data_IF_252791655010
#
_entry.id   IF_252791655010
#
_cell.length_a   1.000
_cell.length_b   1.000
_cell.length_c   1.000
_cell.angle_alpha   90.00
_cell.angle_beta   90.00
_cell.angle_gamma   90.00
#
_symmetry.space_group_name_H-M   'P 1'
#
loop_
_entity.id
_entity.type
_entity.pdbx_description
1 polymer ?
#
# COMPACT_ATOMS: atom_id res chain seq x y z
N UNK A 1 41.53 -116.00 21.38
CA UNK A 1 40.48 -115.56 21.60
C UNK A 1 39.83 -114.37 21.89
N UNK A 2 39.52 -113.54 20.97
CA UNK A 2 38.58 -111.82 20.69
C UNK A 2 38.63 -111.88 22.15
N UNK A 3 38.19 -110.41 21.90
CA UNK A 3 37.98 -108.46 21.35
C UNK A 3 38.79 -107.80 22.15
N UNK A 4 39.00 -106.68 21.25
CA UNK A 4 38.09 -105.08 21.53
C UNK A 4 39.12 -103.99 22.21
N UNK A 5 39.39 -103.23 21.52
CA UNK A 5 39.63 -101.44 21.57
C UNK A 5 40.37 -100.65 22.31
N UNK A 6 40.93 -99.65 22.17
CA UNK A 6 40.81 -98.26 21.61
C UNK A 6 42.08 -97.64 22.35
N UNK A 7 42.31 -96.56 21.18
CA UNK A 7 42.71 -95.17 20.99
C UNK A 7 43.74 -94.40 21.66
N UNK A 8 44.52 -93.45 21.25
CA UNK A 8 45.63 -92.91 21.36
C UNK A 8 45.07 -91.38 21.40
N UNK A 9 46.26 -90.67 22.25
CA UNK A 9 46.49 -89.13 22.35
C UNK A 9 47.77 -88.67 22.49
N UNK A 10 48.85 -87.93 21.79
CA UNK A 10 49.90 -86.86 21.73
C UNK A 10 49.45 -85.47 21.92
N UNK A 11 50.10 -84.94 22.28
CA UNK A 11 50.13 -83.58 23.35
C UNK A 11 51.82 -82.91 22.64
N UNK A 12 51.58 -81.51 21.66
CA UNK A 12 52.71 -80.82 21.46
C UNK A 12 52.73 -79.62 21.75
N UNK A 13 53.54 -78.60 22.47
CA UNK A 13 53.33 -77.03 22.71
C UNK A 13 53.98 -76.27 21.38
N UNK A 14 53.09 -75.12 21.09
CA UNK A 14 53.92 -74.46 20.23
C UNK A 14 53.69 -72.81 20.58
N UNK A 15 53.88 -71.84 20.74
CA UNK A 15 54.21 -70.05 21.06
C UNK A 15 53.46 -69.50 19.98
N UNK A 16 52.94 -68.68 20.45
CA UNK A 16 52.03 -67.49 19.54
C UNK A 16 52.23 -65.96 19.61
N UNK A 17 52.50 -65.58 17.99
CA UNK A 17 52.83 -64.89 17.37
C UNK A 17 51.96 -63.74 17.35
N UNK A 18 51.97 -62.92 17.48
CA UNK A 18 50.92 -61.63 17.24
C UNK A 18 51.28 -61.02 15.74
N UNK A 19 50.33 -61.23 14.95
CA UNK A 19 50.76 -60.25 13.56
C UNK A 19 49.74 -59.17 13.82
N UNK A 20 50.45 -58.01 13.81
CA UNK A 20 49.58 -56.84 13.70
C UNK A 20 49.41 -56.63 12.24
N UNK A 21 47.76 -56.48 12.17
CA UNK A 21 47.16 -56.36 10.76
C UNK A 21 46.51 -55.05 11.06
N UNK A 22 47.32 -54.24 9.65
CA UNK A 22 47.43 -53.16 9.37
C UNK A 22 45.66 -52.80 8.38
N UNK A 23 45.04 -52.01 9.53
CA UNK A 23 43.76 -51.54 9.24
C UNK A 23 43.95 -50.48 7.97
N UNK A 24 43.40 -50.75 6.21
CA UNK A 24 43.54 -50.15 5.41
C UNK A 24 43.12 -48.66 5.49
N UNK A 25 43.95 -47.77 5.51
CA UNK A 25 43.57 -46.33 5.82
C UNK A 25 42.27 -45.93 5.04
N UNK A 26 41.51 -45.62 5.73
CA UNK A 26 40.06 -45.21 4.73
C UNK A 26 40.61 -43.85 4.25
N UNK A 27 40.47 -43.92 2.50
CA UNK A 27 39.99 -42.22 2.09
C UNK A 27 39.62 -41.18 2.54
N UNK A 28 40.13 -40.25 2.63
CA UNK A 28 39.31 -39.07 3.60
C UNK A 28 38.32 -38.86 2.35
N UNK A 29 36.99 -38.58 2.85
CA UNK A 29 35.65 -38.00 1.85
C UNK A 29 35.71 -36.98 1.56
N UNK A 30 35.51 -36.09 0.44
CA UNK A 30 35.41 -35.11 0.36
C UNK A 30 34.76 -33.98 1.10
N UNK A 31 35.06 -32.94 1.73
CA UNK A 31 34.53 -31.83 2.92
C UNK A 31 34.60 -30.69 1.93
N UNK A 32 34.08 -30.09 2.87
CA UNK A 32 33.94 -28.45 2.74
C UNK A 32 34.18 -27.49 3.70
N UNK A 33 34.92 -26.59 4.58
CA UNK A 33 34.64 -25.70 5.18
C UNK A 33 34.41 -24.24 4.68
N UNK A 34 33.55 -23.48 5.36
CA UNK A 34 33.20 -22.08 5.11
C UNK A 34 34.02 -21.07 5.91
N UNK A 35 34.33 -19.91 5.33
CA UNK A 35 34.92 -18.79 6.17
C UNK A 35 34.19 -17.52 5.40
N UNK A 36 33.42 -16.83 5.44
CA UNK A 36 32.35 -17.12 7.30
C UNK A 36 31.54 -18.32 6.76
N UNK A 37 30.55 -19.16 7.94
CA UNK A 37 29.77 -19.78 7.49
C UNK A 37 28.11 -18.87 7.54
N UNK A 38 27.93 -17.66 7.89
CA UNK A 38 26.63 -17.01 7.86
C UNK A 38 26.97 -15.51 7.19
N UNK A 39 26.17 -14.92 7.10
CA UNK A 39 25.89 -13.53 6.39
C UNK A 39 24.94 -13.09 5.43
N UNK A 40 24.77 -11.82 5.53
CA UNK A 40 23.56 -11.48 4.01
C UNK A 40 24.14 -11.58 2.83
N UNK A 41 23.20 -11.30 1.64
CA UNK A 41 23.10 -11.93 0.12
C UNK A 41 24.27 -10.97 0.33
N UNK A 42 25.20 -11.37 -0.60
CA UNK A 42 26.55 -10.62 -0.96
C UNK A 42 27.97 -10.15 -0.02
N UNK A 43 27.25 -11.84 0.73
CA UNK A 43 28.70 -11.92 1.54
C UNK A 43 29.73 -12.88 0.58
N UNK A 44 31.22 -12.68 0.53
CA UNK A 44 31.95 -13.78 0.00
C UNK A 44 32.21 -14.36 0.86
N UNK A 45 32.52 -15.66 0.81
CA UNK A 45 32.81 -17.07 1.03
C UNK A 45 33.80 -17.90 0.94
N UNK A 46 34.76 -17.67 1.42
CA UNK A 46 35.87 -18.87 0.95
C UNK A 46 35.59 -20.05 1.16
N UNK A 47 35.50 -20.63 0.05
CA UNK A 47 35.30 -21.97 0.59
C UNK A 47 37.00 -23.03 0.24
N UNK A 48 37.25 -23.68 2.22
CA UNK A 48 38.07 -24.79 1.64
C UNK A 48 38.03 -26.37 1.50
N UNK A 49 38.19 -27.07 0.28
CA UNK A 49 37.96 -28.31 0.37
C UNK A 49 39.14 -28.61 0.30
N UNK A 50 38.42 -30.59 1.06
CA UNK A 50 39.81 -31.16 1.15
C UNK A 50 39.13 -32.65 0.57
N UNK A 51 40.06 -33.69 -0.11
CA UNK A 51 39.20 -35.29 0.14
C UNK A 51 39.30 -34.68 -1.66
N UNK A 52 39.77 -34.34 -1.97
CA UNK A 52 39.15 -34.12 -4.08
C UNK A 52 40.40 -34.79 -4.60
N UNK A 53 40.00 -34.82 -5.94
CA UNK A 53 40.73 -35.48 -7.18
C UNK A 53 41.48 -34.49 -7.54
N UNK A 54 42.84 -35.08 -7.11
CA UNK A 54 44.06 -34.53 -6.89
C UNK A 54 44.89 -33.49 -8.71
N UNK A 55 45.30 -32.38 -8.40
CA UNK A 55 45.20 -31.86 -10.46
C UNK A 55 44.22 -31.52 -10.65
N UNK A 56 42.65 -31.97 -10.99
CA UNK A 56 41.77 -31.95 -11.22
C UNK A 56 41.01 -30.11 -11.34
N UNK A 57 40.25 -29.63 -12.23
CA UNK A 57 39.34 -28.62 -12.05
C UNK A 57 37.92 -28.95 -11.88
N UNK A 58 37.36 -28.33 -10.79
CA UNK A 58 35.87 -28.21 -10.43
C UNK A 58 35.45 -26.94 -10.23
N UNK A 59 34.10 -26.98 -10.27
CA UNK A 59 33.32 -25.67 -10.08
C UNK A 59 32.58 -25.48 -8.51
N UNK A 60 32.57 -24.76 -7.45
CA UNK A 60 32.40 -24.04 -6.61
C UNK A 60 30.88 -23.70 -7.01
N UNK A 61 29.67 -23.58 -6.38
CA UNK A 61 28.19 -23.11 -7.01
C UNK A 61 27.76 -22.42 -5.50
N UNK A 62 26.80 -21.56 -5.14
CA UNK A 62 25.97 -20.84 -4.07
C UNK A 62 24.86 -20.47 -4.91
N UNK A 63 23.51 -21.77 -5.08
CA UNK A 63 22.82 -21.09 -5.61
C UNK A 63 22.80 -20.44 -7.50
N UNK A 64 22.91 -19.59 -8.06
CA UNK A 64 22.90 -18.78 -9.39
C UNK A 64 24.20 -18.65 -9.24
N UNK A 65 24.96 -18.31 -8.66
CA UNK A 65 26.75 -17.83 -8.67
C UNK A 65 27.62 -19.19 -8.79
N UNK A 66 28.45 -18.96 -9.33
CA UNK A 66 29.97 -20.19 -9.32
C UNK A 66 31.13 -19.81 -9.57
N UNK A 67 32.65 -20.38 -9.08
CA UNK A 67 33.24 -19.61 -9.21
C UNK A 67 34.45 -21.04 -9.55
N UNK A 68 35.03 -21.05 -10.66
CA UNK A 68 36.40 -22.10 -11.07
C UNK A 68 37.24 -21.95 -10.13
N UNK A 69 37.40 -23.90 -9.85
CA UNK A 69 38.92 -23.76 -9.03
C UNK A 69 39.51 -24.81 -9.45
N UNK A 70 40.89 -24.87 -9.06
CA UNK A 70 42.21 -26.74 -9.05
C UNK A 70 42.25 -26.80 -8.01
N UNK A 71 42.53 -28.00 -8.29
CA UNK A 71 42.74 -29.30 -6.65
C UNK A 71 43.98 -29.41 -6.62
N UNK A 72 45.06 -28.91 -6.04
CA UNK A 72 46.69 -29.67 -5.59
C UNK A 72 46.85 -30.59 -5.62
N UNK A 73 48.03 -30.96 -5.54
CA UNK A 73 48.17 -32.25 -5.35
C UNK A 73 48.18 -32.81 -4.15
N UNK A 74 48.28 -32.09 -2.99
CA UNK A 74 47.14 -32.82 -2.11
C UNK A 74 46.25 -33.36 -2.05
N UNK A 75 44.61 -32.88 -2.91
CA UNK A 75 42.92 -33.11 -3.27
C UNK A 75 42.62 -31.90 -2.33
N UNK A 76 43.72 -30.50 -2.51
CA UNK A 76 42.86 -29.21 -1.87
C UNK A 76 42.70 -28.47 -2.77
N UNK A 77 41.43 -27.24 -2.24
CA UNK A 77 41.59 -26.12 -3.37
C UNK A 77 41.29 -24.88 -2.12
N UNK A 78 41.08 -23.99 -2.23
CA UNK A 78 40.60 -22.58 -1.50
C UNK A 78 39.69 -21.89 -2.81
N UNK A 79 38.90 -21.32 -2.96
CA UNK A 79 38.02 -20.30 -4.02
C UNK A 79 37.05 -19.30 -3.34
N UNK A 80 36.88 -18.77 -3.78
CA UNK A 80 35.27 -17.70 -3.19
C UNK A 80 34.16 -17.54 -4.04
N UNK A 81 32.98 -17.98 -3.61
CA UNK A 81 31.79 -17.75 -4.10
C UNK A 81 31.17 -16.17 -3.00
N UNK A 82 30.35 -15.63 -4.12
CA UNK A 82 29.31 -14.61 -3.44
C UNK A 82 28.30 -15.72 -2.97
N UNK A 83 27.43 -14.91 -2.40
CA UNK A 83 25.88 -15.49 -1.81
C UNK A 83 25.04 -14.81 -2.72
N UNK A 84 24.61 -15.29 -3.56
CA UNK A 84 23.15 -14.28 -4.39
C UNK A 84 22.25 -13.75 -3.57
N UNK A 85 21.63 -13.03 -3.56
CA UNK A 85 20.06 -13.06 -2.95
C UNK A 85 19.49 -14.14 -3.23
N UNK A 86 18.74 -14.12 -2.13
CA UNK A 86 18.13 -15.36 -1.64
C UNK A 86 16.70 -15.34 -0.57
N UNK A 87 16.03 -16.07 -1.01
CA UNK A 87 14.46 -15.95 0.06
C UNK A 87 14.67 -17.00 1.22
N UNK A 88 15.75 -18.12 1.16
CA UNK A 88 15.94 -19.09 1.44
C UNK A 88 16.82 -18.63 2.72
N UNK A 89 16.58 -19.37 4.36
CA UNK A 89 17.26 -19.12 5.28
C UNK A 89 18.75 -20.03 5.52
N UNK A 90 19.17 -20.75 4.84
CA UNK A 90 20.27 -21.46 4.09
C UNK A 90 20.26 -21.76 3.27
N UNK A 91 21.85 -21.95 2.55
CA UNK A 91 21.86 -21.85 0.98
C UNK A 91 23.36 -23.03 0.98
N UNK A 92 23.27 -24.12 0.95
CA UNK A 92 24.14 -24.89 0.42
C UNK A 92 25.08 -24.72 -0.65
N UNK A 93 26.29 -24.43 0.13
CA UNK A 93 27.31 -24.26 -0.74
C UNK A 93 27.79 -25.37 -1.23
N UNK A 94 27.97 -25.94 -2.68
CA UNK A 94 28.58 -27.14 -3.63
C UNK A 94 29.59 -27.17 -4.45
N UNK A 95 30.62 -27.85 -4.20
CA UNK A 95 31.41 -28.03 -4.93
C UNK A 95 32.03 -29.49 -5.32
N UNK A 96 32.01 -29.30 -6.79
CA UNK A 96 32.21 -30.57 -7.92
C UNK A 96 33.47 -30.45 -8.52
N UNK A 97 34.40 -31.40 -8.29
CA UNK A 97 35.33 -32.01 -9.53
C UNK A 97 35.66 -33.21 -9.94
N UNK A 98 35.01 -33.55 -10.99
CA UNK A 98 35.02 -35.27 -11.72
C UNK A 98 33.55 -35.31 -11.10
N UNK A 99 33.61 -36.67 -10.29
CA UNK A 99 33.00 -37.49 -10.15
C UNK A 99 32.62 -37.34 -8.08
N UNK A 100 33.31 -36.70 -8.06
CA UNK A 100 32.96 -36.01 -6.59
C UNK A 100 32.21 -34.72 -6.07
N UNK A 101 31.86 -34.69 -5.22
CA UNK A 101 30.89 -33.47 -4.63
C UNK A 101 30.91 -33.67 -3.28
N UNK A 102 31.11 -32.80 -2.87
CA UNK A 102 30.93 -32.42 -1.65
C UNK A 102 30.07 -30.98 -1.44
N UNK A 103 29.33 -30.66 -0.45
CA UNK A 103 28.60 -29.60 0.31
C UNK A 103 28.50 -29.05 1.46
N UNK A 104 28.15 -27.55 1.64
CA UNK A 104 27.71 -27.12 3.02
C UNK A 104 27.14 -25.90 3.21
N UNK A 105 26.45 -26.34 4.20
CA UNK A 105 25.15 -24.89 4.31
C UNK A 105 25.86 -23.94 4.93
N UNK A 106 25.29 -22.67 4.29
CA UNK A 106 25.52 -21.12 4.54
C UNK A 106 24.72 -20.78 5.47
N UNK A 107 24.68 -19.92 6.44
CA UNK A 107 23.25 -19.53 6.85
C UNK A 107 22.93 -17.66 6.38
N UNK A 108 21.84 -17.76 6.08
CA UNK A 108 21.55 -16.49 5.58
C UNK A 108 21.37 -15.74 6.78
N UNK A 109 21.75 -14.62 7.11
CA UNK A 109 21.26 -12.94 8.05
C UNK A 109 20.92 -12.41 7.22
N UNK A 110 19.80 -12.12 7.04
CA UNK A 110 19.27 -10.56 7.36
C UNK A 110 18.67 -9.73 8.40
N UNK A 111 19.48 -8.74 8.29
CA UNK A 111 19.22 -7.75 9.28
C UNK A 111 17.94 -7.83 8.78
N UNK A 112 16.90 -7.32 10.25
CA UNK A 112 15.39 -6.82 9.89
C UNK A 112 15.95 -5.70 9.74
N UNK A 113 15.89 -4.49 8.51
CA UNK A 113 15.69 -3.15 8.75
C UNK A 113 14.26 -3.06 9.38
N UNK A 114 14.95 -2.69 10.35
CA UNK A 114 13.55 -1.96 11.29
C UNK A 114 12.76 -0.56 10.25
N UNK A 115 11.95 -0.55 9.51
CA UNK A 115 11.41 -0.05 8.91
C UNK A 115 10.86 0.99 9.70
N UNK A 116 10.87 2.57 10.00
CA UNK A 116 10.60 3.16 10.66
C UNK A 116 9.18 2.57 10.93
N UNK A 117 8.17 2.53 11.90
CA UNK A 117 6.85 1.91 12.08
C UNK A 117 6.34 4.04 11.61
N UNK A 118 5.29 3.58 10.71
CA UNK A 118 4.77 5.15 10.12
C UNK A 118 4.14 5.63 11.47
N UNK A 119 4.09 6.82 11.20
CA UNK A 119 3.49 7.58 12.60
C UNK A 119 2.44 7.51 13.20
N UNK A 120 2.27 7.81 14.17
CA UNK A 120 0.66 7.21 14.87
C UNK A 120 0.11 8.57 13.93
N UNK A 121 -1.23 8.40 13.85
CA UNK A 121 -2.51 9.35 13.84
C UNK A 121 -2.52 10.14 15.00
N UNK A 122 -3.20 11.17 14.50
CA UNK A 122 -3.34 12.18 15.56
C UNK A 122 -4.81 12.19 16.08
N UNK A 123 -4.81 12.40 17.17
CA UNK A 123 -6.18 12.79 17.86
C UNK A 123 -6.67 14.67 18.01
N UNK A 124 -6.31 15.53 17.25
CA UNK A 124 -6.47 16.40 17.13
C UNK A 124 -7.86 16.61 16.04
N UNK A 125 -9.00 17.63 16.18
CA UNK A 125 -10.00 17.40 15.77
C UNK A 125 -10.29 17.29 14.25
N UNK A 126 -9.40 18.31 13.52
CA UNK A 126 -8.98 18.13 12.37
C UNK A 126 -7.88 17.52 11.97
N UNK A 127 -8.29 16.02 11.38
CA UNK A 127 -7.92 14.72 11.19
C UNK A 127 -7.22 15.36 9.75
N UNK A 128 -6.53 14.57 9.55
CA UNK A 128 -5.67 14.74 8.64
C UNK A 128 -5.54 13.46 7.58
N UNK A 129 -6.21 13.41 5.97
CA UNK A 129 -6.36 12.47 5.05
C UNK A 129 -5.55 12.60 4.20
N UNK A 130 -5.38 11.22 3.07
CA UNK A 130 -4.76 11.45 2.10
C UNK A 130 -5.20 10.70 0.88
N UNK A 131 -5.48 11.31 -0.22
CA UNK A 131 -5.31 9.96 -1.35
C UNK A 131 -3.98 10.08 -2.36
N UNK A 132 -3.53 9.07 -3.00
CA UNK A 132 -2.70 8.89 -3.40
C UNK A 132 -2.50 8.02 -4.54
N UNK A 133 -1.84 7.92 -5.64
CA UNK A 133 -1.96 7.61 -6.88
C UNK A 133 -2.52 5.64 -6.86
N UNK A 134 -1.84 5.10 -6.46
CA UNK A 134 -1.92 3.84 -5.90
C UNK A 134 -2.95 3.22 -5.21
N UNK A 135 -3.42 4.48 -4.32
CA UNK A 135 -4.94 4.39 -4.09
C UNK A 135 -4.72 3.07 -2.64
N UNK A 136 -5.96 2.99 -1.62
CA UNK A 136 -5.92 2.17 -0.41
C UNK A 136 -4.50 0.89 -0.86
N UNK A 137 -4.62 0.36 -1.66
CA UNK A 137 -3.84 -1.13 -1.64
C UNK A 137 -2.36 -0.35 -1.26
N UNK A 138 -1.47 0.91 -1.83
CA UNK A 138 -0.38 1.61 -2.17
C UNK A 138 0.58 1.47 -0.67
N UNK A 139 0.37 0.60 0.01
CA UNK A 139 1.53 0.99 1.32
C UNK A 139 2.59 1.42 1.65
N UNK A 140 3.27 1.49 0.18
CA UNK A 140 4.70 2.46 0.17
C UNK A 140 4.11 3.93 0.42
N UNK A 141 2.85 4.24 -0.81
CA UNK A 141 2.61 5.90 -0.88
C UNK A 141 2.33 6.29 0.61
N UNK A 142 1.61 5.70 0.49
CA UNK A 142 0.59 6.19 1.99
C UNK A 142 1.46 6.31 3.18
N UNK A 143 2.83 4.95 3.30
CA UNK A 143 3.71 5.51 4.28
C UNK A 143 4.86 6.52 4.31
N UNK A 144 4.90 7.12 2.87
CA UNK A 144 5.89 7.98 2.32
C UNK A 144 4.71 9.76 3.01
N UNK A 145 3.31 9.32 2.44
CA UNK A 145 2.60 10.69 2.89
C UNK A 145 2.60 10.44 4.27
N UNK A 146 2.47 9.58 5.11
CA UNK A 146 2.41 9.63 6.91
C UNK A 146 3.73 10.04 6.79
N UNK A 147 5.37 9.87 6.82
CA UNK A 147 6.12 10.43 6.88
C UNK A 147 6.61 11.56 6.36
N UNK A 148 5.71 11.85 5.25
CA UNK A 148 6.10 13.64 4.66
C UNK A 148 5.14 14.93 5.78
N UNK A 149 4.08 14.05 6.14
CA UNK A 149 2.73 14.89 7.17
C UNK A 149 3.30 14.62 8.73
N UNK A 150 3.95 13.74 9.10
CA UNK A 150 4.41 13.77 10.49
C UNK A 150 3.46 13.04 11.21
N UNK A 151 2.57 12.18 10.77
CA UNK A 151 1.41 11.41 10.99
C UNK A 151 0.34 10.52 10.23
N UNK A 152 0.59 9.35 10.61
CA UNK A 152 0.06 8.54 9.83
C UNK A 152 -1.80 9.24 9.52
N UNK A 153 -2.34 9.20 7.84
CA UNK A 153 -3.71 9.79 7.67
C UNK A 153 -4.45 9.06 8.19
N UNK A 154 -5.67 9.62 8.97
CA UNK A 154 -6.73 8.96 9.84
C UNK A 154 -8.08 8.32 8.56
N UNK A 155 -7.80 9.24 7.20
CA UNK A 155 -9.10 9.33 6.21
C UNK A 155 -8.33 8.96 5.02
N UNK A 156 -8.72 7.66 4.73
CA UNK A 156 -8.11 7.43 3.13
C UNK A 156 -8.56 7.66 2.04
N UNK A 157 -8.51 8.66 0.80
CA UNK A 157 -9.41 8.37 -0.16
C UNK A 157 -8.82 7.56 -1.46
N UNK A 158 -10.29 7.34 -1.81
CA UNK A 158 -10.51 6.49 -2.95
C UNK A 158 -11.38 6.71 -3.91
N UNK A 159 -11.46 6.15 -4.65
CA UNK A 159 -12.15 6.07 -5.56
C UNK A 159 -12.53 4.88 -6.70
N UNK A 160 -13.94 4.53 -6.79
CA UNK A 160 -14.64 3.63 -7.69
C UNK A 160 -15.97 4.14 -8.93
N UNK A 161 -15.88 3.33 -9.49
CA UNK A 161 -16.79 3.23 -10.71
C UNK A 161 -17.71 2.85 -10.86
N UNK A 162 -18.80 3.00 -11.78
CA UNK A 162 -20.33 2.23 -11.51
C UNK A 162 -19.66 0.71 -12.25
N UNK A 163 -18.87 0.71 -12.52
CA UNK A 163 -18.27 -0.89 -13.57
C UNK A 163 -17.60 -1.75 -12.30
N UNK A 164 -17.34 -1.27 -11.13
CA UNK A 164 -16.37 -1.68 -10.32
C UNK A 164 -17.33 -2.80 -8.92
N UNK A 165 -16.69 -3.65 -8.87
CA UNK A 165 -17.45 -4.45 -7.59
C UNK A 165 -16.80 -3.61 -6.32
N UNK A 166 -18.18 -3.36 -5.06
CA UNK A 166 -17.08 -3.43 -3.93
C UNK A 166 -16.08 -3.28 -3.64
N UNK A 167 -15.10 -2.69 -2.86
CA UNK A 167 -13.76 -2.83 -3.45
C UNK A 167 -13.72 -3.20 -1.38
N UNK A 168 -14.23 -4.35 -0.67
CA UNK A 168 -13.84 -4.84 0.62
C UNK A 168 -12.59 -5.33 1.17
N UNK A 169 -11.27 -5.49 -0.01
CA UNK A 169 -9.95 -5.60 -0.01
C UNK A 169 -9.51 -4.13 0.86
N UNK A 170 -9.66 -3.13 -0.54
CA UNK A 170 -9.13 -1.92 0.16
C UNK A 170 -9.84 -1.19 1.40
N UNK A 171 -11.35 -1.72 1.63
CA UNK A 171 -11.34 -0.87 2.63
C UNK A 171 -11.12 -1.80 4.16
N UNK A 172 -10.76 -3.01 4.19
CA UNK A 172 -10.17 -3.83 5.06
C UNK A 172 -8.83 -3.47 5.30
N UNK A 173 -7.66 -3.14 4.10
CA UNK A 173 -6.27 -2.34 4.14
C UNK A 173 -6.39 -1.23 4.64
N UNK A 174 -7.04 -0.21 4.39
CA UNK A 174 -7.60 1.19 4.83
C UNK A 174 -7.68 0.94 6.57
N UNK A 175 -9.16 0.04 7.02
CA UNK A 175 -9.40 -0.06 7.92
C UNK A 175 -7.63 -0.67 9.01
N UNK A 176 -6.97 -1.39 8.42
CA UNK A 176 -5.92 -1.99 9.23
C UNK A 176 -4.80 -1.21 9.41
N UNK A 177 -5.00 -0.11 9.11
CA UNK A 177 -3.86 0.82 9.25
C UNK A 177 -4.47 1.85 10.25
N UNK A 178 -5.82 2.00 10.96
CA UNK A 178 -6.44 2.53 11.46
C UNK A 178 -7.09 3.73 10.84
N UNK A 179 -7.32 3.93 9.64
CA UNK A 179 -7.77 4.92 9.11
C UNK A 179 -9.11 4.42 8.85
N UNK A 180 -10.32 5.51 8.16
CA UNK A 180 -11.56 4.98 7.66
C UNK A 180 -11.47 5.57 6.17
N UNK A 181 -11.81 4.79 5.43
CA UNK A 181 -11.81 5.38 4.25
C UNK A 181 -13.46 6.32 3.63
N UNK A 182 -12.90 7.13 3.00
CA UNK A 182 -13.43 8.36 2.18
C UNK A 182 -13.90 7.73 0.54
N UNK A 183 -14.60 7.03 0.14
CA UNK A 183 -15.10 5.95 -0.75
C UNK A 183 -15.60 7.15 -2.03
N UNK A 184 -15.19 7.43 -2.99
CA UNK A 184 -15.93 8.55 -3.61
C UNK A 184 -16.16 7.09 -5.12
N UNK A 185 -17.63 7.61 -5.05
CA UNK A 185 -18.50 6.13 -6.16
C UNK A 185 -18.79 6.84 -7.00
N UNK A 186 -18.92 7.07 -8.37
CA UNK A 186 -18.75 8.09 -9.26
C UNK A 186 -19.86 7.22 -10.08
N UNK A 187 -21.25 7.68 -10.71
CA UNK A 187 -21.77 6.75 -11.65
C UNK A 187 -21.54 7.07 -12.72
N UNK A 188 -20.44 6.50 -13.35
CA UNK A 188 -19.76 6.59 -14.75
C UNK A 188 -19.39 5.29 -15.01
N UNK A 189 -18.17 4.96 -15.97
CA UNK A 189 -17.67 3.60 -16.46
C UNK A 189 -16.36 4.86 -16.97
N UNK A 190 -14.96 4.51 -16.45
CA UNK A 190 -14.02 5.28 -16.15
C UNK A 190 -13.25 4.78 -17.69
N UNK A 191 -12.26 5.69 -18.42
CA UNK A 191 -11.96 5.89 -19.79
C UNK A 191 -13.24 6.16 -20.79
N UNK A 192 -14.64 5.99 -20.67
CA UNK A 192 -15.71 6.96 -21.44
C UNK A 192 -15.79 7.73 -22.08
N UNK A 193 -15.28 9.00 -21.61
CA UNK A 193 -15.73 10.01 -21.31
C UNK A 193 -16.18 10.78 -20.85
N UNK A 194 -17.05 12.13 -20.72
CA UNK A 194 -18.25 12.70 -20.29
C UNK A 194 -19.85 12.74 -21.14
N UNK A 195 -19.40 11.90 -22.29
CA UNK A 195 -20.29 11.76 -22.85
C UNK A 195 -21.17 10.13 -22.42
N UNK A 196 -21.90 10.02 -21.36
CA UNK A 196 -22.27 8.68 -21.21
C UNK A 196 -23.26 8.77 -20.36
N UNK A 197 -24.56 8.56 -21.59
CA UNK A 197 -26.08 8.88 -21.04
C UNK A 197 -26.69 7.28 -20.63
N UNK A 198 -26.05 6.41 -20.75
CA UNK A 198 -26.41 5.06 -20.07
C UNK A 198 -26.42 5.30 -18.23
N UNK A 199 -25.46 6.50 -18.11
CA UNK A 199 -25.25 6.57 -16.47
C UNK A 199 -26.04 7.65 -16.25
N UNK A 200 -26.76 8.40 -17.38
CA UNK A 200 -27.94 9.49 -16.86
C UNK A 200 -28.46 9.03 -15.50
N UNK A 201 -28.59 10.70 -14.51
CA UNK A 201 -29.11 10.35 -13.35
C UNK A 201 -30.97 10.31 -13.50
N UNK A 202 -31.48 10.34 -14.36
CA UNK A 202 -33.04 9.58 -14.63
C UNK A 202 -32.66 7.81 -14.98
N UNK A 203 -31.97 7.49 -14.98
CA UNK A 203 -31.75 6.20 -15.22
C UNK A 203 -31.21 5.52 -13.98
N UNK A 204 -30.45 6.52 -13.22
CA UNK A 204 -30.60 5.91 -11.99
C UNK A 204 -32.17 5.87 -11.15
N UNK A 205 -32.43 7.06 -11.09
CA UNK A 205 -33.50 7.15 -10.51
C UNK A 205 -34.70 6.41 -10.98
N UNK A 206 -34.56 5.85 -12.17
CA UNK A 206 -35.79 4.73 -12.64
C UNK A 206 -35.26 3.44 -12.24
N UNK A 207 -34.51 3.68 -11.63
CA UNK A 207 -34.12 1.93 -11.09
C UNK A 207 -33.62 1.20 -11.51
N UNK A 208 -32.53 1.68 -12.73
CA UNK A 208 -31.89 0.26 -13.79
C UNK A 208 -30.55 -0.11 -13.02
N UNK A 209 -29.79 1.09 -11.89
CA UNK A 209 -29.17 0.22 -11.24
C UNK A 209 -29.29 -0.25 -10.22
N UNK A 210 -30.07 -0.48 -9.61
CA UNK A 210 -30.63 -0.91 -8.60
C UNK A 210 -30.36 -2.79 -7.86
N UNK A 211 -29.89 -3.14 -8.79
CA UNK A 211 -29.37 -4.43 -8.77
C UNK A 211 -28.00 -4.41 -8.47
N UNK A 212 -27.58 -3.25 -9.35
CA UNK A 212 -25.91 -2.59 -8.87
C UNK A 212 -25.99 -2.22 -7.51
N UNK A 213 -26.71 -1.57 -6.87
CA UNK A 213 -27.08 -0.63 -5.65
C UNK A 213 -26.84 -1.73 -4.25
N UNK A 214 -27.51 -2.57 -4.92
CA UNK A 214 -27.88 -3.65 -3.65
C UNK A 214 -26.91 -4.58 -3.54
N UNK A 215 -26.22 -5.06 -4.32
CA UNK A 215 -25.03 -5.61 -4.36
C UNK A 215 -24.32 -5.02 -3.56
N UNK A 216 -23.97 -3.76 -3.58
CA UNK A 216 -23.13 -2.74 -2.98
C UNK A 216 -23.45 -2.53 -1.17
N UNK A 217 -24.80 -2.51 -1.38
CA UNK A 217 -25.65 -2.20 0.12
C UNK A 217 -25.20 -3.87 0.77
N UNK A 218 -25.45 -4.85 0.55
CA UNK A 218 -25.05 -5.92 1.08
C UNK A 218 -23.65 -6.69 1.42
N UNK A 219 -23.01 -6.05 0.52
CA UNK A 219 -21.25 -5.89 0.42
C UNK A 219 -20.53 -5.19 1.66
N UNK A 220 -21.50 -4.18 1.46
CA UNK A 220 -21.21 -3.05 2.51
C UNK A 220 -21.82 -3.23 3.93
N UNK A 221 -22.88 -3.82 4.08
CA UNK A 221 -23.57 -4.36 4.87
C UNK A 221 -22.75 -5.27 6.16
N UNK A 222 -22.44 -6.37 5.17
CA UNK A 222 -21.54 -8.03 5.39
C UNK A 222 -20.42 -7.29 6.12
N UNK A 223 -19.60 -6.45 5.21
CA UNK A 223 -18.41 -6.00 6.33
C UNK A 223 -17.98 -5.41 7.53
N UNK A 224 -19.37 -4.44 7.81
CA UNK A 224 -20.08 -3.93 9.18
C UNK A 224 -19.14 -3.32 9.36
N UNK A 225 -18.11 -2.63 9.08
CA UNK A 225 -17.15 -1.50 9.65
C UNK A 225 -17.27 -0.22 8.97
N UNK A 226 -17.04 0.96 9.71
CA UNK A 226 -17.46 2.45 9.19
C UNK A 226 -16.88 2.76 7.71
N UNK A 227 -17.35 3.21 6.81
CA UNK A 227 -16.99 3.71 5.51
C UNK A 227 -17.66 4.85 5.60
N UNK A 228 -17.18 6.16 4.65
CA UNK A 228 -17.78 7.36 4.13
C UNK A 228 -17.86 6.80 2.63
N UNK A 229 -19.30 7.47 2.17
CA UNK A 229 -19.94 7.02 0.85
C UNK A 229 -19.75 8.70 0.01
N UNK A 230 -19.13 8.77 -0.82
CA UNK A 230 -19.27 10.42 -1.34
C UNK A 230 -19.34 10.10 -2.55
N UNK A 231 -20.74 9.55 -2.98
CA UNK A 231 -21.50 9.62 -4.20
C UNK A 231 -21.63 10.71 -5.35
N UNK A 232 -21.25 10.51 -6.84
CA UNK A 232 -21.40 11.58 -7.21
C UNK A 232 -20.96 13.26 -7.00
N UNK A 233 -19.57 13.55 -5.95
CA UNK A 233 -19.01 13.79 -5.66
C UNK A 233 -18.89 15.39 -7.09
N UNK A 234 -19.16 16.60 -7.01
CA UNK A 234 -18.48 17.87 -7.66
C UNK A 234 -19.85 18.18 -8.51
N UNK A 235 -20.60 17.71 -8.49
CA UNK A 235 -21.84 17.70 -9.05
C UNK A 235 -22.25 19.34 -9.39
N UNK A 236 -22.08 20.18 -8.56
CA UNK A 236 -21.89 21.47 -9.07
C UNK A 236 -21.11 22.10 -9.98
N UNK A 237 -20.18 20.75 -10.26
CA UNK A 237 -19.35 21.70 -11.51
C UNK A 237 -20.42 21.10 -13.07
N UNK A 238 -19.20 21.10 -14.57
CA UNK A 238 -19.44 20.65 -15.37
C UNK A 238 -19.05 20.12 -16.44
N UNK A 239 -17.83 18.97 -15.26
CA UNK A 239 -16.99 18.04 -16.16
C UNK A 239 -17.29 16.70 -15.84
N UNK A 240 -18.25 16.45 -15.02
CA UNK A 240 -18.65 15.36 -14.79
C UNK A 240 -19.79 14.98 -15.79
N UNK A 241 -19.91 13.25 -15.92
CA UNK A 241 -21.58 13.18 -16.46
C UNK A 241 -22.33 12.79 -15.58
N UNK A 242 -22.55 13.09 -14.71
CA UNK A 242 -23.53 13.45 -13.16
C UNK A 242 -24.12 14.69 -13.19
N UNK A 243 -23.17 16.15 -13.35
CA UNK A 243 -23.53 17.03 -13.36
C UNK A 243 -24.80 17.50 -14.52
N UNK A 244 -25.79 18.40 -13.74
CA UNK A 244 -26.86 18.80 -14.65
C UNK A 244 -26.37 19.70 -15.47
N UNK A 245 -26.61 19.31 -16.80
CA UNK A 245 -26.57 19.83 -18.10
C UNK A 245 -26.01 19.29 -18.95
N UNK A 246 -25.09 18.07 -18.26
CA UNK A 246 -24.35 16.82 -19.13
C UNK A 246 -25.65 15.67 -19.33
N UNK A 247 -25.21 14.78 -20.19
CA UNK A 247 -25.95 13.68 -20.79
C UNK A 247 -27.75 13.10 -20.60
N UNK A 248 -28.15 14.91 -20.39
CA UNK A 248 -29.53 14.72 -20.50
C UNK A 248 -30.07 15.18 -19.01
N UNK A 249 -29.11 15.64 -18.43
CA UNK A 249 -29.12 15.58 -16.88
C UNK A 249 -30.07 17.02 -16.61
N UNK A 250 -30.89 17.04 -15.98
CA UNK A 250 -32.06 18.23 -15.68
C UNK A 250 -32.17 18.31 -14.38
N UNK A 251 -32.13 20.18 -14.06
CA UNK A 251 -32.65 20.42 -12.48
C UNK A 251 -33.20 19.44 -11.85
N UNK A 252 -32.74 19.29 -10.49
CA UNK A 252 -33.05 17.93 -9.39
C UNK A 252 -32.99 16.82 -9.41
N UNK A 253 -32.32 16.38 -10.88
CA UNK A 253 -32.20 14.79 -11.16
C UNK A 253 -30.77 14.36 -10.44
N UNK A 254 -30.04 15.38 -9.96
CA UNK A 254 -29.20 14.85 -9.06
C UNK A 254 -29.92 14.42 -7.39
N UNK A 255 -30.76 15.92 -7.00
CA UNK A 255 -30.89 15.00 -5.79
C UNK A 255 -32.05 13.89 -5.63
N UNK A 256 -32.86 13.19 -7.05
CA UNK A 256 -33.65 12.41 -6.83
C UNK A 256 -32.67 10.86 -7.05
N UNK A 257 -32.07 11.64 -7.83
CA UNK A 257 -30.57 10.17 -8.01
C UNK A 257 -29.73 9.64 -6.82
N UNK A 258 -29.51 10.70 -6.20
CA UNK A 258 -29.15 10.60 -4.42
C UNK A 258 -29.82 10.40 -3.66
N UNK A 259 -31.37 10.10 -3.53
CA UNK A 259 -32.05 9.90 -2.59
C UNK A 259 -32.69 8.77 -2.89
N UNK A 260 -32.50 7.91 -4.20
CA UNK A 260 -32.66 6.69 -4.64
C UNK A 260 -31.56 5.37 -4.25
N UNK A 261 -30.46 6.78 -4.48
CA UNK A 261 -29.32 5.61 -4.46
C UNK A 261 -29.07 5.39 -2.80
N UNK A 262 -29.71 6.34 -2.42
CA UNK A 262 -29.16 6.14 -0.48
C UNK A 262 -30.15 5.14 -0.12
N UNK A 263 -31.61 4.89 -0.36
CA UNK A 263 -33.00 4.76 -0.37
C UNK A 263 -32.45 2.67 -0.83
N UNK A 264 -31.97 2.76 -1.89
CA UNK A 264 -31.81 1.52 -2.17
C UNK A 264 -30.55 0.88 -1.64
N UNK A 265 -29.42 1.54 -0.86
CA UNK A 265 -28.57 0.55 -0.36
C UNK A 265 -28.86 0.53 1.48
N UNK A 266 -29.66 1.60 1.13
CA UNK A 266 -29.87 1.76 3.22
C UNK A 266 -30.65 0.38 3.55
N UNK A 267 -31.60 -0.20 2.42
CA UNK A 267 -32.97 -0.70 2.08
C UNK A 267 -32.32 -2.44 2.45
N UNK A 268 -30.58 -2.31 1.93
CA UNK A 268 -30.23 -3.52 2.38
C UNK A 268 -29.33 -3.83 3.76
N UNK A 269 -29.61 -2.77 4.58
CA UNK A 269 -29.05 -3.02 6.44
C UNK A 269 -28.02 -2.25 6.53
N UNK A 270 -27.18 -1.67 5.33
CA UNK A 270 -25.86 -0.93 5.51
C UNK A 270 -25.56 0.34 6.31
N UNK A 271 -26.44 -0.35 7.37
CA UNK A 271 -25.72 0.76 8.94
C UNK A 271 -24.89 1.61 9.25
N UNK A 272 -23.96 1.18 8.86
CA UNK A 272 -22.07 1.14 8.62
C UNK A 272 -21.49 2.58 7.58
N UNK A 273 -22.25 2.96 6.66
CA UNK A 273 -21.97 3.98 5.39
C UNK A 273 -22.04 5.47 6.63
N UNK A 274 -21.84 6.60 6.82
CA UNK A 274 -21.66 7.34 6.71
C UNK A 274 -21.80 8.24 5.28
N UNK A 275 -23.13 9.14 4.60
CA UNK A 275 -23.31 9.75 3.63
C UNK A 275 -22.90 10.99 3.38
N UNK A 276 -21.65 11.36 2.48
CA UNK A 276 -21.01 13.05 2.43
C UNK A 276 -21.42 13.52 0.86
N UNK A 277 -22.53 14.31 0.80
CA UNK A 277 -22.66 15.01 -0.03
C UNK A 277 -21.63 15.97 -0.04
N UNK A 278 -20.91 16.09 -1.33
CA UNK A 278 -20.01 16.61 -1.87
C UNK A 278 -19.62 17.72 -2.82
N UNK A 279 -20.04 19.09 -2.91
CA UNK A 279 -19.63 19.94 -4.29
C UNK A 279 -18.28 20.45 -4.12
N UNK A 280 -17.81 20.80 -5.40
CA UNK A 280 -16.69 21.85 -5.53
C UNK A 280 -17.13 23.29 -5.09
N UNK A 281 -16.08 23.78 -4.45
CA UNK A 281 -16.29 25.30 -3.95
C UNK A 281 -16.80 26.25 -4.55
N UNK A 282 -17.98 27.09 -4.42
CA UNK A 282 -19.04 27.38 -5.55
C UNK A 282 -17.69 28.07 -6.10
N UNK A 283 -17.87 28.70 -7.64
CA UNK A 283 -17.30 29.25 -8.52
C UNK A 283 -18.85 30.24 -9.44
N UNK A 284 -17.60 31.50 -10.11
CA UNK A 284 -19.11 32.03 -10.85
C UNK A 284 -19.43 31.02 -12.52
N UNK A 285 -20.69 30.55 -12.38
CA UNK A 285 -20.91 29.90 -13.34
C UNK A 285 -21.39 28.37 -13.12
N UNK A 286 -20.90 27.78 -11.90
CA UNK A 286 -21.28 26.95 -11.08
C UNK A 286 -22.97 25.96 -10.77
N UNK A 287 -23.34 25.70 -10.83
CA UNK A 287 -24.54 25.30 -10.09
C UNK A 287 -24.94 25.38 -8.41
N UNK A 288 -26.32 26.01 -8.51
CA UNK A 288 -26.40 26.68 -7.19
C UNK A 288 -26.75 25.47 -6.14
N UNK A 289 -26.12 25.60 -5.10
CA UNK A 289 -26.26 24.04 -4.21
C UNK A 289 -27.00 23.82 -3.30
N UNK A 290 -28.46 25.11 -3.51
CA UNK A 290 -29.94 24.44 -3.14
C UNK A 290 -30.69 23.52 -3.94
N UNK A 291 -30.00 23.50 -4.95
CA UNK A 291 -30.81 22.84 -6.04
C UNK A 291 -30.71 21.21 -6.14
N UNK A 292 -29.27 21.45 -5.53
CA UNK A 292 -28.58 19.85 -5.47
C UNK A 292 -28.21 19.10 -4.07
N UNK A 293 -29.12 20.35 -2.84
CA UNK A 293 -29.02 19.26 -1.68
C UNK A 293 -29.89 18.31 -1.76
N UNK A 294 -29.49 17.03 -1.45
CA UNK A 294 -30.58 15.72 -0.92
C UNK A 294 -31.47 15.80 0.31
N UNK A 295 -30.97 17.51 0.87
CA UNK A 295 -31.97 17.23 2.70
C UNK A 295 -31.29 16.43 3.58
N UNK A 296 -31.38 17.09 4.84
CA UNK A 296 -31.17 16.43 6.07
C UNK A 296 -31.34 15.03 6.24
N UNK A 297 -32.33 14.40 5.88
CA UNK A 297 -32.43 12.93 6.08
C UNK A 297 -31.61 12.18 5.42
N UNK A 298 -30.65 12.59 4.45
CA UNK A 298 -29.95 11.75 3.17
C UNK A 298 -28.62 11.94 3.36
N UNK A 299 -28.22 12.94 4.03
CA UNK A 299 -26.63 13.34 4.34
C UNK A 299 -26.39 13.25 6.15
N UNK A 300 -25.15 12.36 6.04
CA UNK A 300 -24.57 12.47 7.27
C UNK A 300 -23.70 13.60 7.86
N UNK A 301 -22.57 13.67 6.41
CA UNK A 301 -21.89 14.66 7.11
C UNK A 301 -21.59 15.56 5.03
N UNK A 302 -20.88 16.79 5.52
CA UNK A 302 -21.24 17.69 3.88
C UNK A 302 -19.13 17.77 4.12
N UNK A 303 -18.90 17.70 2.79
CA UNK A 303 -17.74 18.43 2.28
C UNK A 303 -17.74 19.40 1.14
N UNK A 304 -16.22 19.69 0.75
CA UNK A 304 -15.86 20.57 -0.15
C UNK A 304 -14.31 20.01 -0.78
N UNK A 305 -14.42 20.43 -2.29
CA UNK A 305 -12.82 20.00 -2.88
C UNK A 305 -12.77 21.07 -3.49
N UNK A 306 -11.54 21.55 -3.38
CA UNK A 306 -11.10 22.86 -3.74
C UNK A 306 -9.70 22.97 -3.63
N UNK A 307 -8.96 23.57 -4.50
CA UNK A 307 -7.58 23.29 -5.19
C UNK A 307 -7.13 24.91 -5.30
N UNK A 308 -6.32 24.91 -4.74
CA UNK A 308 -5.12 26.67 -4.77
C UNK A 308 -4.79 26.51 -6.09
N UNK A 309 -5.07 26.53 -7.64
CA UNK A 309 -4.31 26.37 -8.98
C UNK A 309 -3.37 27.15 -9.50
N UNK A 310 -2.74 28.54 -8.00
CA UNK A 310 -2.07 29.22 -8.79
C UNK A 310 -2.01 29.60 -9.94
N UNK A 311 -1.15 29.75 -10.49
CA UNK A 311 -0.98 30.42 -12.46
C UNK A 311 -0.13 29.12 -12.95
N UNK A 312 -1.29 27.89 -12.52
CA UNK A 312 -0.94 27.27 -13.28
C UNK A 312 -1.44 26.48 -14.38
N UNK A 313 -2.46 27.35 -14.77
CA UNK A 313 -3.81 27.28 -15.30
C UNK A 313 -3.61 28.54 -16.54
N UNK A 314 -3.97 28.73 -17.44
CA UNK A 314 -4.46 30.46 -17.77
C UNK A 314 -5.67 30.92 -17.36
N UNK A 315 -6.69 30.76 -16.63
CA UNK A 315 -7.95 30.73 -16.22
C UNK A 315 -7.78 30.94 -14.62
N UNK A 316 -6.78 30.44 -14.06
CA UNK A 316 -6.81 30.47 -12.24
C UNK A 316 -5.47 31.44 -12.13
N UNK A 317 -5.45 32.29 -10.66
CA UNK A 317 -5.07 32.84 -10.14
C UNK A 317 -4.53 32.20 -8.53
N UNK A 318 -3.60 32.67 -7.99
CA UNK A 318 -3.30 32.30 -6.66
C UNK A 318 -4.60 32.59 -5.67
N UNK A 319 -4.79 32.33 -4.95
CA UNK A 319 -5.96 32.27 -4.32
C UNK A 319 -5.82 31.68 -2.32
N UNK A 320 -5.85 32.38 -1.01
CA UNK A 320 -5.76 32.17 0.08
C UNK A 320 -6.67 31.13 0.58
N UNK A 321 -6.70 30.11 1.69
CA UNK A 321 -7.03 29.08 1.88
C UNK A 321 -8.73 29.63 2.09
N UNK A 322 -9.03 30.96 3.33
CA UNK A 322 -10.36 31.48 2.94
C UNK A 322 -10.96 32.32 2.73
N UNK A 323 -10.58 32.27 1.43
CA UNK A 323 -10.97 32.86 -0.17
C UNK A 323 -12.03 31.57 -0.89
N UNK A 324 -11.02 30.63 -0.66
CA UNK A 324 -10.94 29.13 -1.24
C UNK A 324 -12.14 28.86 -0.45
N UNK A 325 -12.53 28.56 0.20
CA UNK A 325 -13.49 27.47 1.03
C UNK A 325 -14.37 28.23 1.36
N UNK A 326 -14.04 29.93 2.45
CA UNK A 326 -15.15 30.61 3.07
C UNK A 326 -16.37 30.67 2.36
N UNK A 327 -16.87 31.36 1.44
CA UNK A 327 -17.82 30.94 0.66
C UNK A 327 -18.92 29.84 0.53
N UNK A 328 -18.16 28.90 0.47
CA UNK A 328 -18.20 27.40 0.30
C UNK A 328 -18.72 26.52 1.55
N UNK A 329 -18.03 27.02 2.87
CA UNK A 329 -18.19 26.32 3.94
C UNK A 329 -19.49 27.53 4.40
N UNK A 330 -19.56 28.56 4.35
CA UNK A 330 -20.97 29.70 4.70
C UNK A 330 -22.04 29.01 3.79
N UNK A 331 -22.26 28.34 2.72
CA UNK A 331 -23.36 27.66 1.85
C UNK A 331 -23.46 26.75 2.65
N UNK A 332 -22.71 25.72 3.01
CA UNK A 332 -22.71 24.49 3.85
C UNK A 332 -23.30 24.57 4.74
N UNK A 333 -22.92 25.02 5.99
CA UNK A 333 -23.08 25.54 7.28
C UNK A 333 -24.90 25.74 7.14
N UNK A 334 -25.61 26.89 6.60
CA UNK A 334 -26.43 26.91 5.79
C UNK A 334 -27.57 25.71 4.94
N UNK A 335 -27.08 25.25 4.14
CA UNK A 335 -27.92 23.78 4.03
C UNK A 335 -28.26 22.41 4.59
N UNK A 336 -27.25 22.49 5.40
CA UNK A 336 -26.98 21.35 6.51
C UNK A 336 -26.63 21.80 7.78
N UNK A 337 -27.70 22.48 8.19
CA UNK A 337 -26.84 22.82 9.93
C UNK A 337 -26.29 22.11 11.26
N UNK A 338 -25.39 22.07 11.45
CA UNK A 338 -24.60 21.32 12.86
C UNK A 338 -24.29 19.97 11.95
N UNK A 339 -24.26 19.49 10.55
CA UNK A 339 -23.76 18.27 10.19
C UNK A 339 -22.12 19.01 10.12
N UNK A 340 -21.21 17.72 10.39
CA UNK A 340 -19.66 17.73 10.08
C UNK A 340 -19.04 18.49 8.58
N UNK A 341 -18.58 19.11 8.82
CA UNK A 341 -17.56 19.27 7.33
C UNK A 341 -16.52 18.32 7.05
N UNK A 342 -15.68 18.03 5.97
CA UNK A 342 -14.98 17.58 5.17
C UNK A 342 -14.42 18.92 3.94
N UNK A 343 -13.15 18.81 4.16
CA UNK A 343 -12.25 19.34 3.17
C UNK A 343 -12.00 18.01 2.55
N UNK A 344 -12.62 17.61 1.59
CA UNK A 344 -12.18 16.22 0.86
C UNK A 344 -11.59 16.02 -0.08
N UNK A 345 -11.42 16.77 -0.88
CA UNK A 345 -10.03 17.34 -1.25
C UNK A 345 -9.36 18.49 -1.45
N UNK A 346 -8.30 18.87 -1.18
CA UNK A 346 -7.54 20.16 -2.02
C UNK A 346 -6.01 19.87 -2.03
N UNK A 347 -5.58 20.32 -2.40
CA UNK A 347 -4.00 20.90 -2.76
C UNK A 347 -3.81 21.95 -2.89
N UNK A 348 -2.67 22.42 -3.25
CA UNK A 348 -1.79 24.02 -3.86
C UNK A 348 -0.84 23.80 -5.04
N UNK A 349 -0.58 24.51 -5.98
CA UNK A 349 0.20 24.25 -6.74
C UNK A 349 1.41 25.18 -6.42
N UNK A 350 2.63 24.96 -6.91
CA UNK A 350 3.75 25.67 -6.55
C UNK A 350 4.10 27.19 -7.36
N UNK A 351 3.18 27.06 -8.74
CA UNK A 351 3.35 28.30 -9.34
C UNK A 351 2.48 29.28 -9.14
N UNK A 352 2.67 30.96 -8.73
CA UNK A 352 2.03 31.65 -8.66
C UNK A 352 2.10 32.75 -7.12
N UNK A 353 2.81 31.82 -6.43
CA UNK A 353 3.13 32.10 -4.84
C UNK A 353 3.45 30.85 -3.81
N UNK A 354 3.66 31.02 -2.65
CA UNK A 354 4.37 30.17 -1.86
C UNK A 354 3.47 28.91 -1.34
N UNK A 355 3.43 27.87 -1.98
CA UNK A 355 2.93 26.62 -1.20
C UNK A 355 3.37 26.38 -0.23
N UNK A 356 4.33 26.49 0.53
CA UNK A 356 4.70 26.12 2.16
C UNK A 356 3.86 27.44 2.88
N UNK A 357 3.62 28.39 2.40
CA UNK A 357 2.88 29.63 3.36
C UNK A 357 1.25 29.33 3.23
N UNK A 358 0.93 28.44 2.22
CA UNK A 358 -0.60 28.21 1.57
C UNK A 358 -0.79 26.77 2.89
N UNK A 359 0.09 25.95 2.91
CA UNK A 359 0.00 24.46 3.22
C UNK A 359 -0.09 25.31 5.11
N UNK A 360 0.80 26.26 5.43
CA UNK A 360 0.46 26.65 6.83
C UNK A 360 -0.97 27.46 7.05
N UNK A 361 -1.10 28.10 6.48
CA UNK A 361 -2.60 29.09 5.83
C UNK A 361 -3.92 27.76 6.18
N UNK A 362 -3.51 27.35 5.32
CA UNK A 362 -4.57 25.72 5.09
C UNK A 362 -4.95 25.42 6.71
N UNK A 363 -4.24 24.77 7.11
CA UNK A 363 -4.13 24.13 8.09
C UNK A 363 -4.98 25.21 9.23
N UNK A 364 -3.99 25.85 9.38
CA UNK A 364 -4.63 26.93 10.57
C UNK A 364 -5.87 27.40 10.53
N UNK A 365 -7.05 28.02 9.21
CA UNK A 365 -8.05 28.51 8.85
C UNK A 365 -8.84 27.30 9.19
N UNK A 366 -8.85 26.19 8.06
CA UNK A 366 -9.56 25.15 8.65
C UNK A 366 -9.56 24.27 10.12
N UNK A 367 -8.51 24.49 11.12
CA UNK A 367 -8.41 24.26 12.40
C UNK A 367 -9.03 25.34 13.31
N UNK A 368 -9.50 26.34 13.08
CA UNK A 368 -9.90 27.58 13.91
C UNK A 368 -11.28 27.25 13.28
N UNK A 369 -11.87 25.85 12.15
CA UNK A 369 -13.38 26.18 12.03
C UNK A 369 -13.41 24.52 13.15
N UNK A 370 -14.68 24.91 13.86
CA UNK A 370 -15.04 23.91 15.09
C UNK A 370 -15.94 23.23 14.33
N UNK A 371 -16.44 22.74 13.39
CA UNK A 371 -17.46 21.97 12.38
C UNK A 371 -16.30 21.06 11.51
N UNK A 372 -15.29 21.79 10.67
CA UNK A 372 -14.51 21.69 9.93
C UNK A 372 -13.38 20.11 10.30
N UNK A 373 -13.96 18.85 10.57
CA UNK A 373 -13.31 17.73 11.25
C UNK A 373 -12.18 17.10 10.30
N UNK A 374 -11.94 17.15 9.45
CA UNK A 374 -10.92 16.32 8.36
C UNK A 374 -10.64 17.65 7.07
N UNK A 375 -9.05 16.80 6.69
CA UNK A 375 -8.57 17.79 6.06
C UNK A 375 -7.81 16.53 4.87
N UNK A 376 -8.16 16.68 3.59
CA UNK A 376 -7.76 15.29 3.10
C UNK A 376 -6.62 15.93 1.75
N UNK A 377 -5.58 15.95 1.50
CA UNK A 377 -4.91 15.96 0.62
C UNK A 377 -4.68 15.18 -0.64
N UNK A 378 -4.95 15.86 -1.91
CA UNK A 378 -4.21 15.15 -2.86
C UNK A 378 -2.80 15.33 -3.37
N UNK A 379 -2.72 13.92 -3.00
CA UNK A 379 -1.07 13.84 -3.31
C UNK A 379 -0.78 13.24 -4.71
N UNK A 380 -1.36 14.00 -5.75
CA UNK A 380 -1.02 13.55 -7.30
C UNK A 380 -0.24 14.46 -8.19
N UNK A 381 0.32 14.07 -8.61
CA UNK A 381 1.10 14.83 -9.87
C UNK A 381 0.33 14.51 -11.07
N UNK A 382 -0.25 15.28 -11.32
CA UNK A 382 -1.45 15.11 -12.15
C UNK A 382 -1.54 16.65 -13.54
N UNK A 383 -2.50 17.50 -13.02
CA UNK A 383 -2.78 18.32 -13.86
C UNK A 383 -2.01 19.64 -13.78
N UNK A 384 -1.51 19.66 -11.99
CA UNK A 384 -0.41 20.60 -11.92
C UNK A 384 0.31 19.23 -10.83
N UNK A 385 1.58 19.78 -9.93
CA UNK A 385 2.32 18.92 -8.91
C UNK A 385 1.47 19.84 -7.37
N UNK A 386 0.51 18.43 -7.12
CA UNK A 386 -0.37 19.03 -6.08
C UNK A 386 0.48 18.07 -4.84
N UNK A 387 1.38 16.82 -5.40
CA UNK A 387 2.34 16.26 -4.03
C UNK A 387 2.39 17.00 -2.73
N UNK A 388 2.33 16.33 -1.90
CA UNK A 388 2.78 16.81 -0.23
C UNK A 388 4.30 17.80 -0.74
N UNK A 389 5.33 16.74 -1.46
CA UNK A 389 6.45 16.73 -1.17
C UNK A 389 6.74 17.75 -2.61
N UNK A 390 6.08 18.47 -3.74
CA UNK A 390 5.94 18.92 -4.81
C UNK A 390 7.42 19.86 -3.92
N UNK A 391 8.08 20.51 -3.23
CA UNK A 391 8.89 20.46 -2.93
C UNK A 391 9.15 20.46 -1.34
N UNK A 392 10.69 20.34 -0.60
CA UNK A 392 10.89 20.20 0.92
C UNK A 392 10.23 21.24 1.33
N UNK A 393 9.99 21.87 1.43
CA UNK A 393 9.36 23.76 1.80
C UNK A 393 7.85 23.18 1.80
N UNK A 394 6.91 22.51 1.00
CA UNK A 394 5.64 22.78 1.16
C UNK A 394 5.57 21.41 2.04
N UNK A 395 6.19 20.14 2.25
CA UNK A 395 6.39 18.99 2.94
C UNK A 395 6.64 19.58 4.17
N UNK A 396 7.97 20.37 4.75
CA UNK A 396 7.82 20.93 6.01
C UNK A 396 7.00 21.56 6.60
N UNK A 397 6.06 22.58 5.84
CA UNK A 397 5.21 23.22 6.44
C UNK A 397 4.02 22.48 6.43
N UNK A 398 3.45 21.42 5.85
CA UNK A 398 2.33 20.59 5.71
C UNK A 398 2.44 20.04 7.55
N UNK A 399 3.87 19.34 7.47
CA UNK A 399 4.02 18.93 8.56
C UNK A 399 3.90 19.09 10.38
N UNK A 400 4.72 20.94 9.80
CA UNK A 400 4.84 21.44 11.02
C UNK A 400 3.33 22.37 11.28
N UNK A 401 2.32 22.44 10.35
CA UNK A 401 1.09 23.02 10.36
C UNK A 401 0.19 22.39 11.44
N UNK A 402 -0.07 21.24 10.70
CA UNK A 402 -0.53 19.31 11.29
C UNK A 402 0.04 19.40 12.78
N UNK A 403 1.12 19.50 12.84
CA UNK A 403 1.56 19.23 14.45
C UNK A 403 1.15 20.78 15.33
N UNK A 404 1.18 21.45 14.89
CA UNK A 404 0.93 22.88 15.88
C UNK A 404 -0.30 23.24 16.11
N UNK A 405 -1.63 22.31 15.30
CA UNK A 405 -2.64 22.59 15.05
C UNK A 405 -3.53 22.40 16.58
N UNK A 406 -4.52 22.80 17.38
CA UNK A 406 -5.49 22.24 18.60
C UNK A 406 -5.69 20.50 18.36
N UNK A 407 -5.12 20.51 19.67
CA UNK A 407 -5.61 18.95 19.93
C UNK A 407 -6.45 18.91 21.05
#
# INVERSE_FOLDING_TARGET
MKPLRTLACILALLALSLTLVEVPAQAASASLSLSPTKGPPGTIVTVTGTGFPKKNAGTLSAGVNSAAFKVSASGYFTADVVIPPTSQPVLDIQAVSGTVKASAAFTIVVTPVTQPSPPASSSAPLRFGVGTPGGPLASAELDQAASLAGEAPSVILSYKDFNQAPPIAELDAVRSRGAVTLLTWEPWAWGGGTEQPAYALDRITAGNFDPYLRQWGVALASWGHPVMLRFGHEMNGNWYPWSEGINGNGPGDYVAAWRHVHDVVAATGASNITWVWNPNVPYWGSTALDGLYPGPAYVDAVALDGYNWGTSAAWSSWISPSELFGPGLSELRRLAPGKQVLVAETSSAEQGGAKADWNTALISYLASQSDVTAVVWFDFNKETDWRIDSSTASATALASALAARPK
#
